data_IF_521065063387
#
_entry.id   IF_521065063387
#
_cell.length_a   1.000
_cell.length_b   1.000
_cell.length_c   1.000
_cell.angle_alpha   90.00
_cell.angle_beta   90.00
_cell.angle_gamma   90.00
#
_symmetry.space_group_name_H-M   'P 1'
#
loop_
_entity.id
_entity.type
_entity.pdbx_description
1 polymer ?
#
# COMPACT_ATOMS: atom_id res chain seq x y z
N UNK A 1 8.11 17.26 -11.26
CA UNK A 1 9.15 16.51 -10.72
C UNK A 1 9.27 16.03 -9.16
N UNK A 2 9.39 14.78 -9.07
CA UNK A 2 8.76 14.57 -7.47
C UNK A 2 10.48 13.96 -6.77
N UNK A 3 10.40 14.56 -5.59
CA UNK A 3 11.48 14.44 -4.86
C UNK A 3 11.83 14.04 -3.59
N UNK A 4 12.36 12.91 -3.71
CA UNK A 4 12.28 12.49 -2.18
C UNK A 4 12.86 12.34 -1.19
N UNK A 5 13.04 13.22 -0.14
CA UNK A 5 14.36 13.80 0.49
C UNK A 5 13.84 12.80 2.00
N UNK A 6 14.75 12.85 2.82
CA UNK A 6 14.85 12.63 4.35
C UNK A 6 15.71 12.86 4.75
N UNK A 7 14.88 13.67 5.58
CA UNK A 7 15.84 14.73 7.29
C UNK A 7 16.52 14.04 7.86
N UNK A 8 17.90 14.31 8.18
CA UNK A 8 19.28 13.51 8.72
C UNK A 8 19.30 14.46 10.35
N UNK A 9 18.50 13.52 11.15
CA UNK A 9 18.73 14.77 12.54
C UNK A 9 20.12 14.57 13.02
N UNK A 10 20.86 13.92 12.48
CA UNK A 10 22.63 13.63 13.31
C UNK A 10 23.37 14.88 12.87
N UNK A 11 22.80 15.62 11.68
CA UNK A 11 23.28 16.79 10.56
C UNK A 11 22.76 17.75 10.32
N UNK A 12 21.10 17.15 10.80
CA UNK A 12 20.25 18.44 10.27
C UNK A 12 19.69 19.15 9.02
N UNK A 13 20.20 18.52 8.40
CA UNK A 13 20.37 18.12 6.92
C UNK A 13 19.15 17.36 5.93
N UNK A 14 18.04 17.53 5.05
CA UNK A 14 17.90 16.96 4.12
C UNK A 14 18.50 16.55 3.25
N UNK A 15 18.70 15.31 2.67
CA UNK A 15 19.38 13.93 2.08
C UNK A 15 18.71 13.93 0.73
N UNK A 16 18.47 13.79 -0.59
CA UNK A 16 17.98 13.42 -1.34
C UNK A 16 18.21 12.19 -1.24
N UNK A 17 16.79 11.02 -1.36
CA UNK A 17 17.02 9.81 -1.33
C UNK A 17 16.43 9.49 -2.85
N UNK A 18 15.76 10.12 -4.22
CA UNK A 18 15.02 9.56 -4.83
C UNK A 18 14.42 10.71 -5.78
N UNK A 19 14.92 10.99 -7.17
CA UNK A 19 14.76 11.73 -8.21
C UNK A 19 13.83 11.01 -9.40
N UNK A 20 12.67 11.48 -9.04
CA UNK A 20 11.39 10.88 -10.08
C UNK A 20 11.25 11.52 -11.10
N UNK A 21 11.77 11.65 -12.37
CA UNK A 21 11.03 12.30 -13.01
C UNK A 21 9.84 11.90 -13.93
N UNK A 22 8.66 12.28 -13.02
CA UNK A 22 7.50 12.42 -13.36
C UNK A 22 6.59 12.98 -12.54
N UNK A 23 5.49 13.30 -12.52
CA UNK A 23 4.23 13.52 -11.63
C UNK A 23 4.02 13.01 -10.45
N UNK A 24 4.20 12.73 -9.35
CA UNK A 24 4.11 12.42 -8.31
C UNK A 24 2.57 12.17 -7.67
N UNK A 25 1.97 10.90 -7.38
CA UNK A 25 0.86 10.38 -7.19
C UNK A 25 0.38 11.23 -6.49
N UNK A 26 0.86 12.46 -5.52
CA UNK A 26 -0.20 13.12 -4.31
C UNK A 26 0.16 14.82 -4.88
N UNK A 27 0.71 14.72 -6.02
CA UNK A 27 0.44 16.47 -6.94
C UNK A 27 -0.26 17.41 -6.33
N UNK A 28 -1.83 16.79 -6.30
CA UNK A 28 -2.77 17.87 -6.07
C UNK A 28 -2.74 18.19 -4.73
N UNK A 29 -1.44 18.18 -3.94
CA UNK A 29 -1.55 18.88 -3.21
C UNK A 29 -0.51 20.32 -2.88
N UNK A 30 -0.35 20.29 -3.75
CA UNK A 30 0.27 21.51 -4.86
C UNK A 30 -0.45 22.30 -5.55
N UNK A 31 -1.47 22.59 -4.98
CA UNK A 31 -2.75 23.51 -5.73
C UNK A 31 -2.58 24.38 -5.20
N UNK A 32 -2.59 26.06 -5.76
CA UNK A 32 -1.90 26.66 -5.54
C UNK A 32 -3.06 27.49 -4.84
N UNK A 33 -3.06 29.30 -4.66
CA UNK A 33 -4.51 29.85 -4.57
C UNK A 33 -5.00 30.26 -5.19
N UNK A 34 -4.83 30.02 -6.76
CA UNK A 34 -5.55 29.70 -8.36
C UNK A 34 -6.21 28.61 -8.63
N UNK A 35 -6.13 27.79 -8.20
CA UNK A 35 -6.57 26.32 -8.46
C UNK A 35 -5.79 25.66 -9.74
N UNK A 36 -4.57 26.36 -9.79
CA UNK A 36 -3.51 25.18 -10.87
C UNK A 36 -2.37 24.39 -10.01
N UNK A 37 -2.87 23.57 -10.23
CA UNK A 37 -2.04 21.95 -9.83
C UNK A 37 -0.94 21.42 -11.03
N UNK A 38 0.37 20.93 -10.32
CA UNK A 38 1.27 20.68 -11.07
C UNK A 38 1.12 20.13 -12.92
N UNK A 39 -0.05 18.81 -12.31
CA UNK A 39 -0.18 18.63 -14.06
C UNK A 39 -0.81 19.61 -15.04
N UNK A 40 -1.86 20.37 -14.48
CA UNK A 40 -2.55 21.88 -15.02
C UNK A 40 -1.30 22.79 -15.76
N UNK A 41 -0.26 22.94 -14.66
CA UNK A 41 0.85 23.71 -14.84
C UNK A 41 1.44 23.09 -15.95
N UNK A 42 1.92 22.13 -16.08
CA UNK A 42 2.97 21.18 -17.38
C UNK A 42 1.91 21.17 -18.53
N UNK A 43 0.78 20.87 -18.17
CA UNK A 43 -0.14 20.82 -19.40
C UNK A 43 -0.10 22.07 -20.26
N UNK A 44 -0.30 23.53 -19.72
CA UNK A 44 -0.20 24.63 -20.38
C UNK A 44 1.14 24.96 -20.46
N UNK A 45 2.30 24.74 -20.13
CA UNK A 45 3.82 25.23 -20.30
C UNK A 45 3.70 23.86 -21.79
N UNK A 46 3.50 22.79 -21.83
CA UNK A 46 3.52 21.86 -22.69
C UNK A 46 2.94 22.52 -24.26
N UNK A 47 1.43 23.62 -24.35
CA UNK A 47 0.90 23.77 -25.33
C UNK A 47 0.89 25.48 -25.36
N UNK A 48 2.30 25.97 -24.72
CA UNK A 48 2.65 27.75 -25.02
C UNK A 48 1.25 28.31 -24.04
N UNK A 49 0.69 27.89 -23.56
CA UNK A 49 -0.48 28.90 -22.47
C UNK A 49 0.76 29.40 -21.22
N UNK A 50 -0.18 30.52 -21.24
CA UNK A 50 0.56 31.19 -19.85
C UNK A 50 0.31 30.99 -18.81
N UNK A 51 1.67 30.83 -17.62
CA UNK A 51 0.95 30.47 -16.50
C UNK A 51 1.49 31.05 -15.63
N UNK A 52 0.02 32.20 -15.11
CA UNK A 52 -0.01 32.90 -14.27
C UNK A 52 0.69 32.72 -12.74
N UNK A 53 1.94 33.20 -12.22
CA UNK A 53 2.46 32.54 -10.97
C UNK A 53 1.52 33.01 -9.81
N UNK A 54 0.75 32.32 -8.92
CA UNK A 54 0.00 32.45 -7.78
C UNK A 54 1.01 31.58 -6.52
N UNK A 55 0.19 31.76 -5.12
CA UNK A 55 0.98 31.25 -3.97
C UNK A 55 0.85 30.13 -3.83
N UNK A 56 1.75 29.50 -2.96
CA UNK A 56 1.63 27.79 -2.93
C UNK A 56 0.56 27.66 -1.41
N UNK A 57 -0.43 27.18 -1.08
CA UNK A 57 -0.96 27.35 -0.32
C UNK A 57 -0.63 25.94 0.96
N UNK A 58 -0.44 26.14 1.68
CA UNK A 58 0.17 25.64 3.19
C UNK A 58 -0.66 24.61 3.79
N UNK A 59 -0.35 23.82 4.67
CA UNK A 59 -1.21 23.19 5.41
C UNK A 59 -2.43 22.31 4.79
N UNK A 60 -2.25 21.64 3.75
CA UNK A 60 -2.88 20.57 3.01
C UNK A 60 -2.40 19.35 3.51
N UNK A 61 -4.27 18.59 3.87
CA UNK A 61 -3.93 17.11 4.05
C UNK A 61 -4.89 16.32 3.16
N UNK A 62 -3.73 15.26 2.82
CA UNK A 62 -3.83 14.37 1.80
C UNK A 62 -4.39 13.13 2.14
N UNK A 63 -5.70 13.21 1.83
CA UNK A 63 -6.53 12.08 2.40
C UNK A 63 -6.75 10.80 1.19
N UNK A 64 -6.28 9.35 1.90
CA UNK A 64 -6.06 7.97 0.62
C UNK A 64 -7.20 7.96 1.24
N UNK A 65 -8.49 8.04 0.59
CA UNK A 65 -9.43 6.81 0.83
C UNK A 65 -9.67 5.25 0.07
N UNK A 66 -10.15 4.52 0.34
CA UNK A 66 -10.63 4.28 2.21
C UNK A 66 -9.52 3.40 2.62
N UNK A 67 -7.80 3.56 2.01
CA UNK A 67 -7.00 3.59 3.00
C UNK A 67 -6.65 3.94 4.40
N UNK A 68 -7.06 5.21 4.19
CA UNK A 68 -6.23 5.96 5.49
C UNK A 68 -7.70 5.46 6.61
N UNK A 69 -8.76 5.32 6.16
CA UNK A 69 -9.91 4.27 7.38
C UNK A 69 -9.36 3.21 8.10
N UNK A 70 -8.75 2.20 7.11
CA UNK A 70 -8.14 0.77 7.61
C UNK A 70 -6.92 1.38 8.11
N UNK A 71 -6.08 2.01 7.85
CA UNK A 71 -5.35 2.54 8.60
C UNK A 71 -5.06 3.31 9.63
N UNK A 72 -6.11 4.27 9.75
CA UNK A 72 -6.38 4.86 11.32
C UNK A 72 -6.55 3.44 12.25
N UNK A 73 -8.04 2.43 12.07
CA UNK A 73 -8.39 1.65 12.84
C UNK A 73 -7.00 0.77 13.09
N UNK A 74 -6.19 0.48 12.18
CA UNK A 74 -5.03 -0.32 12.67
C UNK A 74 -4.27 -0.06 13.57
N UNK A 75 -4.18 1.38 13.40
CA UNK A 75 -2.89 2.19 14.48
C UNK A 75 -3.90 2.27 15.43
N UNK A 76 -5.36 2.57 15.78
CA UNK A 76 -5.86 2.88 17.02
C UNK A 76 -6.38 1.23 17.57
N UNK A 77 -6.36 0.18 17.26
CA UNK A 77 -6.26 -0.83 17.43
C UNK A 77 -5.09 -1.38 18.40
N UNK A 78 -3.75 -0.89 17.87
CA UNK A 78 -2.82 -1.27 18.24
C UNK A 78 -1.83 0.21 19.46
N UNK A 79 -2.95 1.07 19.82
CA UNK A 79 -3.05 2.19 20.96
C UNK A 79 -1.65 3.56 20.01
N UNK A 80 -1.64 3.12 19.02
CA UNK A 80 -0.53 4.05 18.12
C UNK A 80 -1.12 5.25 17.82
N UNK A 81 -2.91 5.37 17.77
CA UNK A 81 -3.60 6.82 17.57
C UNK A 81 -4.69 6.58 18.12
N UNK A 82 -4.65 7.69 19.14
CA UNK A 82 -5.72 7.99 19.67
C UNK A 82 -6.97 8.91 18.79
N UNK A 83 -8.22 8.84 19.45
CA UNK A 83 -9.45 9.80 18.98
C UNK A 83 -8.80 11.08 18.77
N UNK A 84 -8.50 11.94 19.41
CA UNK A 84 -8.24 13.37 19.35
C UNK A 84 -6.55 13.05 18.63
N UNK A 85 -5.69 12.41 18.09
CA UNK A 85 -5.33 12.93 17.64
C UNK A 85 -5.23 12.49 16.10
N UNK A 86 -6.21 11.83 15.93
CA UNK A 86 -6.79 11.66 14.47
C UNK A 86 -7.82 12.46 14.33
N UNK A 87 -8.46 13.01 15.06
CA UNK A 87 -9.07 14.22 14.89
C UNK A 87 -8.37 15.53 14.47
N UNK A 88 -7.08 15.65 14.94
CA UNK A 88 -5.92 16.95 14.60
C UNK A 88 -5.29 16.22 13.45
N UNK A 89 -5.67 15.36 12.78
CA UNK A 89 -4.47 15.15 12.05
C UNK A 89 -5.37 15.26 10.42
N UNK A 90 -6.84 15.56 11.04
CA UNK A 90 -7.58 16.43 9.92
C UNK A 90 -7.95 18.04 9.79
N UNK A 91 -6.88 18.50 10.88
CA UNK A 91 -6.55 19.80 10.59
C UNK A 91 -5.89 20.29 9.35
N UNK A 92 -6.36 21.40 8.46
CA UNK A 92 -6.33 21.89 7.52
C UNK A 92 -7.10 22.07 6.15
N UNK A 93 -6.87 22.34 4.84
CA UNK A 93 -7.81 21.97 3.93
C UNK A 93 -7.40 20.49 3.30
N UNK A 94 -8.06 20.00 2.96
CA UNK A 94 -8.21 18.62 2.76
C UNK A 94 -8.22 18.41 1.31
N UNK A 95 -7.73 17.56 0.67
CA UNK A 95 -7.22 17.04 -0.84
C UNK A 95 -7.46 15.61 -0.59
N UNK A 96 -8.46 15.07 -1.08
CA UNK A 96 -9.13 13.92 -1.20
C UNK A 96 -8.60 13.38 -2.52
N UNK A 97 -8.08 11.73 -2.48
CA UNK A 97 -7.11 10.88 -3.33
C UNK A 97 -7.87 11.05 -4.72
N UNK A 98 -9.15 10.92 -4.38
CA UNK A 98 -9.88 10.49 -5.44
C UNK A 98 -11.80 11.28 -5.33
N UNK A 99 -12.68 11.38 -4.08
CA UNK A 99 -13.34 11.87 -4.24
C UNK A 99 -13.37 13.33 -4.63
N UNK A 100 -14.84 13.04 -5.52
CA UNK A 100 -15.48 14.85 -5.98
C UNK A 100 -16.86 15.04 -5.48
N UNK A 101 -17.36 15.86 -5.09
CA UNK A 101 -18.60 16.13 -4.93
C UNK A 101 -19.38 16.59 -6.38
N UNK A 102 -18.77 16.76 -7.41
CA UNK A 102 -19.15 16.84 -8.66
C UNK A 102 -19.53 15.46 -9.21
N UNK A 103 -19.24 14.32 -8.33
CA UNK A 103 -19.35 12.73 -8.92
C UNK A 103 -19.06 12.16 -7.62
N UNK A 104 -19.72 12.06 -6.88
CA UNK A 104 -19.69 11.23 -5.54
C UNK A 104 -20.30 9.58 -5.53
N UNK A 105 -20.18 9.26 -6.72
CA UNK A 105 -20.97 7.43 -7.13
C UNK A 105 -19.93 6.79 -6.94
N UNK A 106 -18.88 7.13 -7.52
CA UNK A 106 -17.39 6.04 -7.77
C UNK A 106 -17.24 5.81 -5.81
N UNK A 107 -17.47 6.93 -5.16
CA UNK A 107 -17.11 6.90 -3.44
C UNK A 107 -17.77 6.10 -2.76
N UNK A 108 -19.01 6.81 -3.06
CA UNK A 108 -20.24 5.27 -2.33
C UNK A 108 -20.14 4.19 -2.84
N UNK A 109 -19.80 3.69 -4.29
CA UNK A 109 -19.90 2.77 -5.07
C UNK A 109 -18.80 1.68 -4.11
N UNK A 110 -17.42 2.36 -3.34
CA UNK A 110 -16.21 1.22 -3.30
C UNK A 110 -16.47 0.31 -1.67
N UNK A 111 -17.25 1.44 -0.92
CA UNK A 111 -17.66 1.12 0.64
C UNK A 111 -18.52 -0.13 0.48
N UNK A 112 -19.57 -0.60 -0.03
CA UNK A 112 -20.17 -2.02 -0.36
C UNK A 112 -18.93 -2.82 -0.76
N UNK A 113 -18.66 -2.91 -1.88
CA UNK A 113 -17.84 -3.75 -2.44
C UNK A 113 -16.51 -4.15 -1.50
N UNK A 114 -16.01 -3.18 -0.53
CA UNK A 114 -15.22 -3.46 0.61
C UNK A 114 -15.53 -4.35 1.18
N UNK A 115 -16.65 -3.74 1.57
CA UNK A 115 -17.39 -4.84 2.83
C UNK A 115 -17.81 -6.05 2.54
N UNK A 116 -18.36 -6.19 1.41
CA UNK A 116 -18.62 -7.44 0.94
C UNK A 116 -17.40 -8.46 0.67
N UNK A 117 -16.37 -7.89 0.13
CA UNK A 117 -14.92 -8.45 0.15
C UNK A 117 -14.28 -9.01 1.55
N UNK A 118 -14.55 -7.69 2.55
CA UNK A 118 -14.04 -8.34 3.85
C UNK A 118 -14.69 -9.24 4.22
N UNK A 119 -16.32 -9.34 4.24
CA UNK A 119 -17.14 -10.50 4.74
C UNK A 119 -16.79 -11.71 4.08
N UNK A 120 -16.26 -11.96 2.74
CA UNK A 120 -16.30 -13.37 2.12
C UNK A 120 -14.84 -13.58 2.91
N UNK A 121 -13.84 -12.66 2.92
CA UNK A 121 -12.46 -13.19 3.61
C UNK A 121 -12.73 -13.66 5.22
N UNK A 122 -13.30 -13.12 5.99
CA UNK A 122 -13.67 -13.34 7.02
C UNK A 122 -14.58 -15.54 7.38
N UNK A 123 -15.71 -15.03 6.44
CA UNK A 123 -16.11 -16.59 6.37
C UNK A 123 -15.01 -17.53 5.64
N UNK A 124 -14.19 -17.11 4.98
CA UNK A 124 -13.36 -18.53 4.40
C UNK A 124 -12.34 -18.89 5.44
N UNK A 125 -11.96 -18.16 6.44
CA UNK A 125 -11.44 -18.26 7.66
C UNK A 125 -11.66 -19.21 8.75
N UNK A 126 -13.40 -19.53 8.40
CA UNK A 126 -14.00 -20.76 8.92
C UNK A 126 -13.99 -20.60 10.36
N UNK A 127 -14.91 -20.65 11.30
CA UNK A 127 -14.84 -20.67 12.68
C UNK A 127 -13.10 -21.23 13.35
N UNK A 128 -12.93 -20.93 13.89
CA UNK A 128 -11.57 -21.15 14.81
C UNK A 128 -11.99 -22.73 15.62
N UNK A 129 -11.24 -23.90 14.86
CA UNK A 129 -11.25 -25.31 15.68
C UNK A 129 -10.53 -24.87 17.57
N UNK A 130 -11.04 -24.55 17.96
CA UNK A 130 -10.81 -25.10 19.49
C UNK A 130 -10.21 -26.18 19.62
N UNK A 131 -8.89 -26.04 19.76
CA UNK A 131 -7.73 -27.40 20.12
C UNK A 131 -8.22 -28.13 21.15
N UNK A 132 -9.55 -28.02 21.76
CA UNK A 132 -10.41 -28.99 22.84
C UNK A 132 -10.39 -30.18 22.56
N UNK A 133 -10.54 -30.48 21.23
CA UNK A 133 -10.34 -32.40 20.74
C UNK A 133 -9.01 -32.80 20.70
N UNK A 134 -7.98 -31.55 20.54
CA UNK A 134 -6.57 -32.61 20.36
C UNK A 134 -5.92 -33.28 21.73
N UNK A 135 -6.28 -32.95 22.55
CA UNK A 135 -5.89 -33.12 24.18
C UNK A 135 -6.40 -34.82 24.22
N UNK A 136 -7.75 -35.17 23.84
CA UNK A 136 -8.19 -36.58 24.29
C UNK A 136 -7.37 -37.70 23.04
N UNK A 137 -6.83 -37.57 22.09
CA UNK A 137 -6.07 -38.40 21.06
C UNK A 137 -4.57 -38.62 21.65
N UNK A 138 -3.91 -37.98 22.10
CA UNK A 138 -2.76 -38.08 22.64
C UNK A 138 -2.27 -38.76 23.71
N UNK A 139 -3.35 -39.50 24.86
CA UNK A 139 -3.38 -40.16 25.51
C UNK A 139 -3.00 -41.74 25.20
N UNK A 140 -2.81 -42.65 23.89
CA UNK A 140 -2.69 -43.61 23.83
C UNK A 140 -1.83 -43.98 22.85
N UNK A 141 -0.70 -43.16 22.54
CA UNK A 141 0.45 -43.64 21.40
C UNK A 141 1.36 -43.30 22.00
N UNK A 142 1.89 -44.65 22.97
CA UNK A 142 3.20 -45.15 22.76
C UNK A 142 4.10 -44.86 22.33
N UNK A 143 5.23 -43.99 22.49
CA UNK A 143 6.40 -43.59 21.73
C UNK A 143 7.24 -45.06 21.02
N UNK A 144 6.83 -45.40 20.39
CA UNK A 144 8.41 -46.25 19.62
C UNK A 144 9.95 -45.62 20.38
N UNK A 145 10.96 -46.28 20.27
CA UNK A 145 12.28 -45.63 20.45
C UNK A 145 12.56 -45.66 19.13
N UNK A 146 13.44 -44.23 18.60
CA UNK A 146 13.58 -43.94 17.33
C UNK A 146 14.96 -44.78 17.22
N UNK A 147 14.77 -45.35 15.45
CA UNK A 147 15.60 -45.99 15.11
C UNK A 147 17.24 -44.90 14.66
N UNK A 148 17.94 -45.15 15.43
CA UNK A 148 19.39 -44.25 14.77
C UNK A 148 19.71 -44.38 13.30
N UNK A 149 19.26 -43.23 12.35
CA UNK A 149 20.02 -42.92 11.35
C UNK A 149 21.95 -43.19 11.38
N UNK A 150 22.24 -43.68 10.25
CA UNK A 150 23.62 -43.27 10.57
C UNK A 150 23.86 -42.32 9.78
N UNK A 151 25.15 -41.05 10.41
CA UNK A 151 25.49 -40.18 9.38
C UNK A 151 26.15 -40.42 8.59
N UNK A 152 26.01 -41.20 7.49
CA UNK A 152 27.03 -40.63 5.83
C UNK A 152 25.97 -40.78 5.05
N UNK A 153 26.38 -38.95 4.03
CA UNK A 153 25.27 -38.83 3.41
C UNK A 153 25.12 -37.47 2.98
N UNK A 154 25.81 -36.42 3.53
CA UNK A 154 25.40 -34.96 3.55
C UNK A 154 27.04 -35.14 2.28
N UNK A 155 26.09 -34.92 0.87
CA UNK A 155 27.02 -35.04 -0.20
C UNK A 155 25.95 -34.98 -1.48
N UNK A 156 25.40 -34.51 -2.44
CA UNK A 156 25.16 -33.72 -3.30
C UNK A 156 23.84 -34.97 -4.26
N UNK A 157 22.51 -33.91 -3.95
CA UNK A 157 22.28 -33.93 -5.78
C UNK A 157 20.85 -32.84 -5.28
N UNK A 158 21.26 -31.60 -5.69
CA UNK A 158 20.00 -30.69 -6.42
C UNK A 158 18.68 -31.83 -7.12
N UNK A 159 17.80 -31.26 -6.65
CA UNK A 159 16.59 -31.28 -7.78
C UNK A 159 15.39 -29.91 -7.14
N UNK A 160 15.47 -29.17 -7.82
CA UNK A 160 14.55 -27.96 -7.59
C UNK A 160 14.13 -27.93 -9.00
N UNK A 161 12.78 -28.48 -9.18
CA UNK A 161 12.56 -28.29 -10.52
C UNK A 161 10.82 -28.98 -10.62
N UNK A 162 9.65 -28.44 -10.43
CA UNK A 162 9.39 -27.43 -11.30
C UNK A 162 7.85 -26.97 -11.04
N UNK A 163 7.38 -25.84 -11.12
CA UNK A 163 6.31 -24.86 -11.08
C UNK A 163 6.57 -23.83 -12.06
N UNK A 164 7.26 -23.12 -12.98
CA UNK A 164 6.97 -22.20 -13.68
C UNK A 164 7.06 -22.30 -15.03
N UNK A 165 6.52 -23.03 -15.59
CA UNK A 165 7.11 -23.49 -16.75
C UNK A 165 6.63 -23.60 -18.70
N UNK A 166 5.56 -23.12 -18.43
CA UNK A 166 4.99 -21.91 -19.59
C UNK A 166 4.60 -20.61 -19.40
N UNK A 167 4.87 -19.53 -19.67
CA UNK A 167 4.26 -17.98 -19.52
C UNK A 167 5.74 -16.97 -19.92
N UNK A 168 6.94 -17.76 -20.13
CA UNK A 168 8.33 -17.08 -20.62
C UNK A 168 8.29 -16.98 -22.11
N UNK A 169 7.75 -17.24 -23.02
CA UNK A 169 7.56 -18.12 -24.48
C UNK A 169 7.32 -16.92 -25.22
N UNK A 170 6.12 -16.04 -24.75
CA UNK A 170 5.38 -14.62 -25.95
C UNK A 170 6.10 -13.66 -25.87
N UNK A 171 6.93 -13.28 -24.65
CA UNK A 171 7.61 -12.27 -24.69
C UNK A 171 9.02 -11.62 -26.05
N UNK A 172 9.58 -12.25 -26.47
CA UNK A 172 10.63 -12.50 -27.13
C UNK A 172 10.27 -12.77 -28.82
N UNK A 173 9.28 -11.72 -29.19
CA UNK A 173 9.28 -11.65 -30.65
C UNK A 173 9.95 -10.20 -31.08
N UNK A 174 10.76 -10.18 -31.90
CA UNK A 174 11.35 -9.08 -32.80
C UNK A 174 10.71 -8.50 -33.66
N UNK A 175 10.09 -7.03 -33.53
CA UNK A 175 9.14 -6.25 -34.16
C UNK A 175 10.06 -6.61 -35.48
N UNK A 176 9.10 -6.84 -36.80
CA UNK A 176 9.73 -6.76 -38.15
C UNK A 176 8.81 -5.58 -38.92
N UNK A 177 9.98 -4.73 -39.39
CA UNK A 177 8.98 -3.63 -40.03
C UNK A 177 8.16 -3.25 -40.91
#
# INVERSE_FOLDING_TARGET
MDLDFRFDERDQKYKLLDFNPRIGAQFRVFVDDNGLDVARALYRDLTGQTVRRSKQVDGRVFVLEPEDLRASVNYARRSELSARAWLQSFKGRKEFAWFSWDDPLPFLMVWPRIAIQGIRKILRIGPFKSNAARQSTSAGQASKPDQAMPITGYGARSRLTSIMGPLWQSLTRPWSD
#
